data_IF_535964558825
#
_entry.id   IF_535964558825
#
_cell.length_a   1.000
_cell.length_b   1.000
_cell.length_c   1.000
_cell.angle_alpha   90.00
_cell.angle_beta   90.00
_cell.angle_gamma   90.00
#
_symmetry.space_group_name_H-M   'P 1'
#
loop_
_entity.id
_entity.type
_entity.pdbx_description
1 polymer ?
#
# COMPACT_ATOMS: atom_id res chain seq x y z
N UNK A 1 -7.34 -6.41 -11.99
CA UNK A 1 -5.55 -6.10 -12.26
C UNK A 1 -5.17 -7.51 -12.79
N UNK A 2 -5.08 -7.03 -14.18
CA UNK A 2 -4.38 -8.29 -14.96
C UNK A 2 -3.10 -8.40 -14.76
N UNK A 3 -2.07 -7.31 -14.70
CA UNK A 3 -0.76 -7.07 -14.55
C UNK A 3 -0.34 -7.49 -16.33
N UNK A 4 -1.16 -6.66 -17.09
CA UNK A 4 -0.46 -7.38 -18.63
C UNK A 4 -0.39 -5.43 -19.21
N UNK A 5 0.52 -5.33 -20.27
CA UNK A 5 0.39 -4.17 -20.95
C UNK A 5 1.04 -4.71 -22.56
N UNK A 6 0.17 -4.58 -23.12
CA UNK A 6 -0.06 -4.58 -24.68
C UNK A 6 0.57 -5.67 -25.10
N UNK A 7 0.23 -6.85 -24.26
CA UNK A 7 0.46 -8.41 -24.38
C UNK A 7 1.41 -8.60 -23.67
N UNK A 8 2.26 -7.52 -23.18
CA UNK A 8 3.38 -8.13 -22.25
C UNK A 8 3.34 -8.15 -20.91
N UNK A 9 3.92 -9.08 -19.88
CA UNK A 9 3.73 -8.91 -18.57
C UNK A 9 4.37 -8.01 -17.95
N UNK A 10 3.30 -7.33 -17.41
CA UNK A 10 4.19 -6.07 -16.48
C UNK A 10 4.95 -6.22 -15.09
N UNK A 11 6.56 -5.95 -14.86
CA UNK A 11 7.25 -6.33 -14.12
C UNK A 11 6.69 -5.83 -12.82
N UNK A 12 5.93 -6.38 -12.07
CA UNK A 12 5.02 -5.84 -10.87
C UNK A 12 4.34 -6.86 -10.18
N UNK A 13 4.25 -6.68 -8.89
CA UNK A 13 3.00 -7.42 -7.95
C UNK A 13 1.60 -6.58 -7.99
N UNK A 14 0.91 -7.50 -7.54
CA UNK A 14 -0.89 -6.99 -7.49
C UNK A 14 -0.62 -5.60 -6.50
N UNK A 15 0.43 -5.98 -5.18
CA UNK A 15 0.56 -5.63 -3.58
C UNK A 15 1.88 -4.19 -4.13
N UNK A 16 2.35 -4.15 -5.26
CA UNK A 16 2.63 -3.11 -6.06
C UNK A 16 2.29 -2.17 -6.51
N UNK A 17 1.11 -2.98 -7.50
CA UNK A 17 0.38 -1.57 -7.99
C UNK A 17 -0.52 -0.96 -7.17
N UNK A 18 -1.38 -1.65 -6.55
CA UNK A 18 -2.01 -0.80 -4.99
C UNK A 18 -0.82 -0.18 -4.41
N UNK A 19 0.35 -0.06 -3.86
CA UNK A 19 1.05 0.97 -3.23
C UNK A 19 0.88 2.16 -4.25
N UNK A 20 1.43 1.91 -5.91
CA UNK A 20 1.54 3.00 -6.36
C UNK A 20 0.61 4.55 -6.50
N UNK A 21 -0.57 4.02 -5.96
CA UNK A 21 -1.75 5.00 -5.81
C UNK A 21 -0.99 6.07 -4.65
N UNK A 22 -0.30 5.49 -3.50
CA UNK A 22 0.07 6.55 -2.67
C UNK A 22 1.71 6.64 -3.10
N UNK A 23 2.70 5.86 -3.52
CA UNK A 23 3.97 6.44 -3.82
C UNK A 23 3.96 7.75 -4.50
N UNK A 24 3.18 7.23 -6.36
CA UNK A 24 3.13 8.43 -7.56
C UNK A 24 2.17 9.26 -6.94
N UNK A 25 2.34 10.17 -6.92
CA UNK A 25 1.33 11.27 -6.51
C UNK A 25 0.96 11.77 -7.63
N UNK A 26 -0.45 12.24 -7.89
CA UNK A 26 -1.13 12.51 -8.62
C UNK A 26 -2.57 13.03 -8.26
N UNK A 27 -3.35 14.40 -8.65
CA UNK A 27 -4.77 14.40 -7.77
C UNK A 27 -5.82 13.89 -8.15
N UNK A 28 -4.92 13.29 -9.85
CA UNK A 28 -5.90 12.18 -10.82
C UNK A 28 -5.71 10.74 -10.88
N UNK A 29 -6.00 9.57 -10.40
CA UNK A 29 -5.57 8.59 -10.16
C UNK A 29 -6.58 7.99 -11.08
N UNK A 30 -6.11 7.13 -12.09
CA UNK A 30 -6.25 6.59 -13.02
C UNK A 30 -6.28 4.52 -12.91
N UNK A 31 -7.69 3.77 -13.01
CA UNK A 31 -7.90 2.91 -12.65
C UNK A 31 -7.66 1.71 -14.06
N UNK A 32 -6.72 1.52 -14.17
CA UNK A 32 -6.13 1.07 -15.81
C UNK A 32 -6.48 -0.08 -16.24
N UNK A 33 -7.03 -0.99 -15.84
CA UNK A 33 -7.89 -2.21 -16.18
C UNK A 33 -9.14 -2.70 -16.41
N UNK A 34 -9.72 -3.85 -16.83
CA UNK A 34 -11.04 -3.83 -17.24
C UNK A 34 -11.61 -4.28 -15.93
N UNK A 35 -13.14 -3.96 -15.59
CA UNK A 35 -13.65 -3.41 -14.33
C UNK A 35 -13.96 -5.72 -14.15
N UNK A 36 -13.84 -6.90 -15.09
CA UNK A 36 -14.15 -8.03 -15.02
C UNK A 36 -12.58 -8.35 -13.68
N UNK A 37 -11.28 -8.60 -14.24
CA UNK A 37 -10.31 -8.07 -13.20
C UNK A 37 -10.38 -7.77 -12.03
N UNK A 38 -11.38 -6.91 -11.84
CA UNK A 38 -11.26 -6.28 -10.18
C UNK A 38 -12.19 -7.26 -9.71
N UNK A 39 -13.33 -7.63 -10.13
CA UNK A 39 -14.42 -8.55 -9.51
C UNK A 39 -13.46 -9.86 -8.93
N UNK A 40 -12.89 -10.33 -9.56
CA UNK A 40 -11.65 -11.46 -9.27
C UNK A 40 -10.63 -11.18 -8.27
N UNK A 41 -10.38 -9.67 -8.04
CA UNK A 41 -9.32 -9.64 -6.88
C UNK A 41 -10.46 -8.33 -6.01
N UNK A 42 -11.86 -8.39 -5.67
CA UNK A 42 -12.73 -7.37 -4.83
C UNK A 42 -12.15 -7.18 -3.68
N UNK A 43 -11.42 -7.64 -3.06
CA UNK A 43 -10.90 -7.48 -1.71
C UNK A 43 -9.83 -6.52 -2.16
N UNK A 44 -8.85 -6.76 -2.56
CA UNK A 44 -7.53 -5.93 -3.14
C UNK A 44 -8.06 -4.71 -3.76
N UNK A 45 -9.10 -4.70 -4.33
CA UNK A 45 -10.46 -3.18 -4.99
C UNK A 45 -10.34 -2.75 -3.82
N UNK A 46 -10.95 -3.33 -2.36
CA UNK A 46 -11.22 -2.12 -1.74
C UNK A 46 -10.69 -0.94 -1.14
N UNK A 47 -8.88 -1.36 -1.39
CA UNK A 47 -7.65 -0.47 -1.05
C UNK A 47 -8.59 1.01 -2.35
N UNK A 48 -7.76 0.53 -2.94
CA UNK A 48 -8.42 1.68 -4.69
C UNK A 48 -10.18 2.82 -4.75
N UNK A 49 -10.63 2.01 -3.67
CA UNK A 49 -12.00 2.58 -3.21
C UNK A 49 -11.70 3.84 -2.33
N UNK A 50 -10.95 3.35 -1.33
CA UNK A 50 -10.69 4.03 -0.15
C UNK A 50 -9.44 4.50 -0.49
N UNK A 51 -8.42 4.47 -1.20
CA UNK A 51 -7.47 5.46 -0.98
C UNK A 51 -8.03 6.98 -2.05
N UNK A 52 -7.65 7.80 -1.19
CA UNK A 52 -8.02 9.49 -1.59
C UNK A 52 -6.94 9.75 -2.79
N UNK A 53 -6.93 10.88 -3.20
CA UNK A 53 -6.12 12.04 -4.32
C UNK A 53 -5.18 12.89 -4.15
N UNK A 54 -5.79 13.85 -2.64
CA UNK A 54 -5.35 14.78 -2.50
C UNK A 54 -5.07 14.70 -1.17
N UNK A 55 -3.71 15.00 -0.33
CA UNK A 55 -3.47 14.69 0.68
C UNK A 55 -3.08 16.41 1.73
N UNK A 56 -3.13 16.28 2.71
CA UNK A 56 -2.79 17.52 3.90
C UNK A 56 -1.75 17.21 4.54
N UNK A 57 -0.46 16.54 4.43
CA UNK A 57 0.19 15.65 4.27
C UNK A 57 1.19 14.34 3.93
N UNK A 58 2.52 14.73 3.86
CA UNK A 58 3.01 14.02 2.87
C UNK A 58 4.41 13.37 3.50
N UNK A 59 5.13 12.39 3.91
CA UNK A 59 6.39 12.45 4.74
C UNK A 59 6.90 10.79 3.96
N UNK A 60 8.48 11.12 3.60
CA UNK A 60 9.17 10.05 3.14
C UNK A 60 9.43 9.49 3.81
N UNK A 61 9.32 8.61 4.49
CA UNK A 61 9.41 7.41 6.00
C UNK A 61 11.23 6.83 5.44
N UNK A 62 11.23 6.24 4.65
CA UNK A 62 12.99 5.56 3.93
C UNK A 62 12.95 5.46 2.49
N UNK A 63 13.69 4.99 2.26
CA UNK A 63 13.57 4.84 0.56
C UNK A 63 15.88 4.80 -0.06
N UNK A 64 15.86 4.36 -1.12
CA UNK A 64 17.10 4.45 -1.32
C UNK A 64 16.79 4.70 -2.94
N UNK A 65 17.38 5.23 -3.41
CA UNK A 65 17.22 5.34 -5.52
C UNK A 65 18.30 4.32 -6.01
N UNK A 66 17.14 3.69 -6.78
CA UNK A 66 16.68 2.76 -7.51
C UNK A 66 16.43 1.25 -7.17
N UNK A 67 15.91 1.46 -6.04
CA UNK A 67 16.07 0.03 -5.01
C UNK A 67 14.28 0.22 -4.42
N UNK A 68 14.00 0.98 -3.48
CA UNK A 68 12.77 1.13 -2.80
C UNK A 68 12.30 2.89 -2.42
N UNK A 69 11.12 2.60 -1.84
CA UNK A 69 10.71 3.98 -1.18
C UNK A 69 9.28 3.53 0.05
N UNK A 70 9.51 4.01 0.79
CA UNK A 70 8.04 3.80 1.26
C UNK A 70 7.43 5.36 1.77
N UNK A 71 6.53 5.82 1.27
CA UNK A 71 5.89 7.00 1.59
C UNK A 71 4.88 6.70 2.49
N UNK A 72 4.26 7.48 3.75
CA UNK A 72 2.99 8.09 4.05
C UNK A 72 2.36 9.18 3.72
N UNK A 73 1.28 9.18 3.70
CA UNK A 73 0.28 10.62 3.46
C UNK A 73 -0.77 10.75 4.19
N UNK A 74 -1.26 11.86 5.02
CA UNK A 74 -2.22 12.32 5.41
C UNK A 74 -3.33 12.78 4.75
N UNK A 75 -4.53 11.75 4.64
CA UNK A 75 -5.56 12.66 3.81
C UNK A 75 -5.48 14.06 3.85
N UNK A 76 -6.11 14.88 3.18
CA UNK A 76 -7.25 15.97 3.64
C UNK A 76 -8.11 16.30 4.13
N UNK A 77 -8.80 15.37 3.90
CA UNK A 77 -10.40 15.41 4.36
C UNK A 77 -10.77 14.35 5.68
N UNK A 78 -9.99 13.63 5.87
CA UNK A 78 -9.81 13.20 7.33
C UNK A 78 -8.40 12.93 7.94
N UNK A 79 -8.76 11.69 8.87
CA UNK A 79 -7.57 11.45 10.12
C UNK A 79 -6.71 10.20 9.26
N UNK A 80 -7.21 9.99 7.88
CA UNK A 80 -6.65 8.65 7.73
C UNK A 80 -5.40 8.64 7.08
N UNK A 81 -4.52 7.79 7.63
CA UNK A 81 -3.82 7.59 6.59
C UNK A 81 -3.05 6.93 5.71
N UNK A 82 -2.39 6.78 4.64
CA UNK A 82 -2.48 5.68 3.86
C UNK A 82 -0.30 5.71 3.79
N UNK A 83 -0.02 4.32 3.36
CA UNK A 83 0.89 4.18 2.94
C UNK A 83 1.09 2.91 2.07
N UNK A 84 2.26 3.72 1.25
CA UNK A 84 3.08 2.82 0.12
C UNK A 84 4.20 2.56 0.16
N UNK A 85 4.76 1.27 -0.06
CA UNK A 85 6.34 0.62 -0.38
C UNK A 85 6.05 -0.07 -1.39
N UNK A 86 7.59 0.47 -2.47
CA UNK A 86 7.99 -0.13 -3.20
C UNK A 86 9.15 -0.62 -3.87
N UNK A 87 9.48 -1.97 -4.14
CA UNK A 87 10.52 -2.13 -4.63
C UNK A 87 11.22 -2.29 -5.69
N UNK A 88 12.01 -2.82 -6.18
CA UNK A 88 13.44 -2.88 -7.48
C UNK A 88 13.00 -4.61 -7.55
N UNK A 89 14.16 -4.70 -8.68
CA UNK A 89 14.12 -6.51 -9.09
C UNK A 89 13.89 -7.18 -7.60
N UNK A 90 14.61 -7.00 -6.29
CA UNK A 90 15.77 -7.71 -5.16
C UNK A 90 14.52 -7.48 -4.57
N UNK A 91 14.30 -8.73 -4.00
CA UNK A 91 13.18 -9.24 -2.55
C UNK A 91 13.87 -8.32 -1.48
N UNK A 92 13.57 -7.73 -0.39
CA UNK A 92 13.90 -7.12 0.63
C UNK A 92 12.95 -6.82 1.78
N UNK A 93 13.52 -7.27 3.45
CA UNK A 93 12.57 -6.80 4.03
C UNK A 93 12.76 -5.67 4.60
N UNK A 94 11.27 -5.08 5.15
CA UNK A 94 11.26 -3.63 5.16
C UNK A 94 10.69 -3.36 6.85
N UNK A 95 11.01 -2.52 7.70
CA UNK A 95 10.26 -2.73 8.72
C UNK A 95 10.11 -0.76 9.03
N UNK A 96 9.20 -0.21 9.36
CA UNK A 96 8.86 1.24 9.22
C UNK A 96 8.04 1.70 10.63
N UNK A 97 8.34 2.43 11.09
CA UNK A 97 8.61 3.09 12.37
C UNK A 97 6.90 3.68 12.68
N UNK A 98 5.24 3.84 13.04
CA UNK A 98 4.57 4.37 13.02
C UNK A 98 4.23 5.83 13.52
N UNK A 99 5.77 6.21 14.50
CA UNK A 99 5.89 7.43 14.89
C UNK A 99 5.02 8.63 13.84
N UNK A 100 4.86 8.29 12.87
CA UNK A 100 4.00 9.56 11.77
C UNK A 100 2.57 10.04 12.23
N UNK A 101 2.10 8.50 12.81
CA UNK A 101 0.59 9.03 13.70
C UNK A 101 0.42 9.99 14.41
N UNK A 102 -0.67 10.21 14.69
CA UNK A 102 -1.00 11.39 15.91
C UNK A 102 -0.71 10.45 17.30
N UNK A 103 -0.36 11.59 17.74
CA UNK A 103 -0.54 10.91 19.15
C UNK A 103 -1.18 10.29 20.02
N UNK A 104 -1.06 9.31 20.49
CA UNK A 104 -2.10 8.76 21.81
C UNK A 104 -3.35 8.47 21.08
N UNK A 105 -3.93 8.73 19.43
CA UNK A 105 -4.74 7.78 18.51
C UNK A 105 -4.71 6.24 18.16
N UNK A 106 -5.27 5.78 18.54
CA UNK A 106 -5.44 4.23 17.81
C UNK A 106 -6.15 4.18 16.20
N UNK A 107 -5.93 3.60 15.55
CA UNK A 107 -5.84 3.05 14.04
C UNK A 107 -6.46 1.94 13.42
N UNK A 108 -7.59 1.60 12.65
CA UNK A 108 -7.48 -0.21 12.30
C UNK A 108 -6.47 0.56 11.08
N UNK A 109 -4.87 -0.46 11.03
CA UNK A 109 -4.58 -0.75 9.76
C UNK A 109 -5.38 -1.75 8.63
N UNK A 110 -5.51 -1.71 7.65
CA UNK A 110 -5.92 -2.46 6.78
C UNK A 110 -4.02 -2.98 5.32
N UNK A 111 -3.96 -3.93 6.22
CA UNK A 111 -2.47 -4.12 5.17
C UNK A 111 -2.13 -4.77 3.72
N UNK A 112 -2.36 -4.58 2.85
CA UNK A 112 -2.16 -5.20 1.26
C UNK A 112 -0.79 -5.46 0.69
N UNK A 113 0.31 -6.87 1.30
CA UNK A 113 1.45 -6.71 0.97
C UNK A 113 1.44 -8.19 0.44
N UNK A 114 2.61 -8.15 -0.17
CA UNK A 114 2.79 -9.17 -0.74
C UNK A 114 2.89 -10.87 0.08
N UNK A 115 2.25 -12.20 -0.31
CA UNK A 115 1.99 -13.32 0.06
C UNK A 115 3.62 -13.85 0.11
N UNK A 116 4.20 -14.47 1.03
CA UNK A 116 4.93 -15.50 0.91
C UNK A 116 5.30 -16.09 -0.34
N UNK A 117 6.33 -16.09 -1.29
CA UNK A 117 6.78 -16.49 -2.64
C UNK A 117 6.20 -15.77 -3.83
N UNK A 118 5.54 -14.13 -3.61
CA UNK A 118 4.96 -14.09 -4.58
C UNK A 118 6.42 -13.28 -5.43
N UNK A 119 6.08 -13.00 -6.36
CA UNK A 119 7.19 -12.49 -7.44
C UNK A 119 6.41 -12.14 -8.65
N UNK A 120 6.74 -10.82 -9.39
CA UNK A 120 6.53 -10.63 -10.67
C UNK A 120 6.35 -11.53 -11.64
N UNK A 121 7.47 -12.44 -11.67
CA UNK A 121 7.47 -13.43 -12.82
C UNK A 121 6.79 -14.93 -12.74
N UNK A 122 6.25 -15.32 -11.41
CA UNK A 122 6.27 -16.47 -10.94
C UNK A 122 4.85 -15.99 -10.48
N UNK A 123 4.91 -15.60 -9.08
CA UNK A 123 3.59 -14.94 -8.60
C UNK A 123 2.59 -13.52 -8.36
N UNK A 124 2.48 -13.19 -9.65
CA UNK A 124 2.29 -11.74 -8.92
C UNK A 124 1.18 -11.35 -8.27
N UNK A 125 0.25 -12.66 -8.78
CA UNK A 125 -1.06 -11.47 -7.85
C UNK A 125 -1.01 -12.19 -6.31
N UNK A 126 -0.15 -12.87 -5.81
CA UNK A 126 0.11 -13.47 -4.22
C UNK A 126 0.15 -12.57 -3.45
N UNK A 127 -1.34 -12.12 -2.43
CA UNK A 127 -1.18 -11.19 -1.79
C UNK A 127 -1.91 -11.66 -0.59
N UNK A 128 -1.44 -10.67 0.46
CA UNK A 128 -2.02 -11.03 1.90
C UNK A 128 -2.43 -9.81 2.43
N UNK A 129 -3.57 -10.10 2.62
CA UNK A 129 -4.73 -8.87 3.00
C UNK A 129 -4.70 -9.20 4.66
N UNK A 130 -4.11 -8.65 6.30
CA UNK A 130 -4.07 -8.35 7.43
C UNK A 130 -4.74 -7.29 7.54
N UNK A 131 -5.85 -7.52 8.88
CA UNK A 131 -6.56 -6.09 9.72
C UNK A 131 -5.89 -6.46 11.07
N UNK A 132 -5.37 -5.22 11.33
CA UNK A 132 -4.69 -4.87 13.20
C UNK A 132 -4.73 -3.43 13.54
N UNK A 133 -5.20 -3.44 14.99
CA UNK A 133 -5.43 -2.37 15.61
C UNK A 133 -4.02 -2.01 15.69
N UNK A 134 -3.31 -0.40 15.35
CA UNK A 134 -2.01 -0.23 15.89
C UNK A 134 -2.23 1.51 16.23
N UNK A 135 -0.77 2.05 16.46
CA UNK A 135 -0.98 3.50 17.15
C UNK A 135 0.54 4.21 16.65
N UNK A 136 0.88 5.08 17.41
CA UNK A 136 2.53 5.79 16.96
C UNK A 136 3.52 5.23 17.39
N UNK A 137 3.40 4.05 18.46
CA UNK A 137 4.60 4.09 19.30
C UNK A 137 4.53 2.12 18.67
N UNK A 138 3.90 2.00 17.47
CA UNK A 138 3.73 0.90 17.05
C UNK A 138 4.94 0.33 15.89
N UNK A 139 5.10 -0.65 14.94
CA UNK A 139 6.02 -1.13 13.69
C UNK A 139 5.53 -1.96 13.28
N UNK A 140 5.34 -1.40 11.93
CA UNK A 140 4.98 -2.21 10.40
C UNK A 140 6.30 -3.52 9.93
N UNK A 141 6.15 -4.84 9.73
CA UNK A 141 7.01 -5.16 8.86
C UNK A 141 6.47 -6.08 7.89
N UNK A 142 6.96 -6.10 6.58
CA UNK A 142 6.75 -6.79 5.18
C UNK A 142 8.02 -7.00 4.36
N UNK A 143 7.87 -8.24 3.93
CA UNK A 143 8.86 -8.85 2.72
C UNK A 143 8.48 -8.03 1.55
N UNK A 144 9.19 -7.33 0.83
CA UNK A 144 8.82 -6.47 -0.41
C UNK A 144 9.29 -7.97 -1.54
N UNK A 145 8.67 -8.15 -2.22
CA UNK A 145 8.95 -9.43 -3.48
C UNK A 145 9.56 -8.77 -4.84
N UNK A 146 10.39 -9.57 -5.17
CA UNK A 146 11.24 -9.23 -6.35
C UNK A 146 9.82 -8.73 -7.04
N UNK A 147 10.44 -7.15 -7.91
CA UNK A 147 9.07 -6.16 -8.50
C UNK A 147 7.83 -6.04 -7.67
N UNK A 148 8.04 -5.89 -6.22
CA UNK A 148 7.11 -6.06 -5.28
C UNK A 148 6.35 -4.95 -4.55
N UNK A 149 5.61 -4.92 -3.97
CA UNK A 149 5.38 -3.30 -3.02
C UNK A 149 4.20 -4.19 -1.91
N UNK A 150 3.65 -2.97 -1.28
CA UNK A 150 2.89 -3.04 0.49
C UNK A 150 2.12 -1.53 0.50
N UNK A 151 0.61 -2.11 0.33
CA UNK A 151 -0.28 -0.69 0.58
C UNK A 151 -0.53 -1.03 2.02
N UNK A 152 -0.78 0.47 3.09
CA UNK A 152 -1.68 0.57 4.01
C UNK A 152 -2.53 0.89 4.02
N UNK A 153 -3.96 1.10 4.08
CA UNK A 153 -4.82 1.96 4.67
C UNK A 153 -4.80 1.83 6.27
N UNK A 154 -4.60 2.85 6.96
CA UNK A 154 -4.81 3.58 8.83
C UNK A 154 -5.85 4.57 8.65
N UNK A 155 -7.08 3.63 8.91
CA UNK A 155 -8.27 4.12 9.22
C UNK A 155 -7.79 4.78 10.46
N UNK A 156 -8.77 5.99 11.29
CA UNK A 156 -8.42 6.70 12.47
C UNK A 156 -9.86 6.03 13.24
N UNK A 157 -9.17 5.22 14.82
CA UNK A 157 -10.51 5.03 15.12
C UNK A 157 -11.06 6.25 16.18
N UNK A 158 -12.23 6.49 16.00
CA UNK A 158 -13.09 7.40 16.91
C UNK A 158 -12.78 7.14 18.54
N UNK A 159 -12.36 7.96 19.01
CA UNK A 159 -12.62 7.62 20.27
C UNK A 159 -13.95 7.17 20.72
N UNK A 160 -14.53 5.86 21.19
CA UNK A 160 -15.52 5.74 21.99
C UNK A 160 -15.46 6.58 23.28
N UNK A 161 -15.50 7.66 23.45
CA UNK A 161 -15.77 8.06 24.69
C UNK A 161 -17.56 7.25 25.18
N UNK A 162 -17.35 7.19 25.98
CA UNK A 162 -18.81 6.76 26.80
C UNK A 162 -19.96 7.83 26.80
#
# INVERSE_FOLDING_TARGET
>A
LSLQGRGQPLRSTLAKQLALYVVIYSPIQMVADLPEHYAEHADAFQFIRDVPTDWSQTRVLQGELGDYVTIARKDRHSDDWYLGSIGDENGRMLSVDLGFLDPARRYQAQIYRDAQGASWDQQPFAIEIEQRELGSSDRLSWLLAPGGGAAVRLRALSDQRP
#
